data_IF_504981040506
#
_entry.id   IF_504981040506
#
_cell.length_a   1.000
_cell.length_b   1.000
_cell.length_c   1.000
_cell.angle_alpha   90.00
_cell.angle_beta   90.00
_cell.angle_gamma   90.00
#
_symmetry.space_group_name_H-M   'P 1'
#
loop_
_entity.id
_entity.type
_entity.pdbx_description
1 polymer ?
#
# COMPACT_ATOMS: atom_id res chain seq x y z
N UNK A 1 24.36 -9.27 -10.52
CA UNK A 1 22.83 -8.28 -10.12
C UNK A 1 22.20 -8.69 -11.34
N UNK A 2 21.00 -8.88 -11.26
CA UNK A 2 20.06 -9.49 -12.53
C UNK A 2 20.17 -8.11 -13.70
N UNK A 3 20.27 -8.24 -14.58
CA UNK A 3 20.19 -7.15 -15.55
C UNK A 3 18.70 -6.58 -15.80
N UNK A 4 18.88 -5.34 -15.69
CA UNK A 4 17.86 -4.52 -15.57
C UNK A 4 17.25 -4.40 -16.93
N UNK A 5 17.51 -5.17 -18.21
CA UNK A 5 17.37 -5.30 -19.66
C UNK A 5 16.31 -6.49 -20.06
N UNK A 6 14.56 -5.79 -20.09
CA UNK A 6 13.97 -7.43 -20.64
C UNK A 6 14.02 -8.09 -21.40
N UNK A 7 15.02 -7.23 -22.25
CA UNK A 7 14.98 -8.17 -23.89
C UNK A 7 16.56 -9.47 -23.38
N UNK A 8 16.93 -8.91 -22.83
CA UNK A 8 18.33 -9.96 -22.17
C UNK A 8 17.89 -11.58 -22.61
N UNK A 9 19.07 -12.64 -22.71
CA UNK A 9 18.91 -13.57 -22.92
C UNK A 9 17.97 -14.70 -21.81
N UNK A 10 17.37 -15.82 -21.75
CA UNK A 10 16.71 -16.33 -20.77
C UNK A 10 17.33 -16.95 -20.12
N UNK A 11 18.72 -17.44 -19.66
CA UNK A 11 19.51 -17.50 -18.71
C UNK A 11 20.14 -16.40 -17.26
N UNK A 12 20.07 -15.10 -18.03
CA UNK A 12 20.18 -14.27 -16.91
C UNK A 12 19.02 -13.30 -17.24
N UNK A 13 17.62 -13.13 -17.86
CA UNK A 13 16.75 -11.96 -17.58
C UNK A 13 15.76 -12.70 -16.18
N UNK A 14 15.33 -11.28 -15.93
CA UNK A 14 14.45 -11.24 -14.63
C UNK A 14 13.10 -11.27 -15.17
N UNK A 15 12.80 -12.85 -15.31
CA UNK A 15 11.34 -13.44 -16.16
C UNK A 15 10.16 -12.48 -15.68
N UNK A 16 10.38 -11.74 -14.30
CA UNK A 16 9.54 -11.13 -13.40
C UNK A 16 9.08 -9.68 -14.44
N UNK A 17 10.52 -8.91 -14.77
CA UNK A 17 10.33 -7.49 -15.76
C UNK A 17 10.26 -8.53 -16.93
N UNK A 18 10.44 -9.03 -17.57
CA UNK A 18 10.08 -9.26 -19.23
C UNK A 18 8.58 -9.59 -19.19
N UNK A 19 7.63 -10.08 -18.11
CA UNK A 19 6.46 -10.27 -18.35
C UNK A 19 6.10 -8.79 -18.06
N UNK A 20 6.33 -8.11 -16.99
CA UNK A 20 5.86 -6.67 -17.27
C UNK A 20 6.03 -5.43 -18.03
N UNK A 21 7.05 -5.78 -18.74
CA UNK A 21 7.31 -4.69 -20.13
C UNK A 21 6.89 -5.24 -20.80
N UNK A 22 6.56 -6.15 -21.30
CA UNK A 22 5.10 -6.87 -21.96
C UNK A 22 3.67 -5.95 -21.91
N UNK A 23 3.43 -5.58 -20.75
CA UNK A 23 2.14 -5.13 -20.26
C UNK A 23 2.46 -3.76 -20.80
N UNK A 24 3.48 -2.68 -20.63
CA UNK A 24 3.51 -1.43 -20.72
C UNK A 24 4.36 -1.03 -21.78
N UNK A 25 4.63 -1.95 -22.78
CA UNK A 25 5.50 -1.98 -24.31
C UNK A 25 4.97 -0.58 -25.03
N UNK A 26 5.32 0.11 -25.37
CA UNK A 26 4.76 1.14 -26.35
C UNK A 26 3.93 2.01 -25.51
N UNK A 27 3.79 2.27 -24.50
CA UNK A 27 2.83 3.27 -24.12
C UNK A 27 1.71 2.77 -23.83
N UNK A 28 1.69 1.60 -23.80
CA UNK A 28 0.22 1.66 -23.02
C UNK A 28 -0.36 1.34 -21.99
N UNK A 29 -1.58 1.71 -22.29
CA UNK A 29 -2.51 2.10 -20.97
C UNK A 29 -2.70 0.70 -19.94
N UNK A 30 -2.00 1.00 -19.09
CA UNK A 30 -2.43 -0.35 -17.79
C UNK A 30 -3.37 -0.06 -17.04
N UNK A 31 -4.39 -0.56 -16.43
CA UNK A 31 -5.63 -0.38 -15.47
C UNK A 31 -5.07 -1.46 -14.20
N UNK A 32 -4.69 -0.82 -12.99
CA UNK A 32 -4.64 -1.64 -12.15
C UNK A 32 -5.53 -1.56 -10.90
N UNK A 33 -6.17 -2.61 -10.57
CA UNK A 33 -7.22 -2.73 -9.68
C UNK A 33 -6.48 -3.66 -7.98
N UNK A 34 -6.87 -2.36 -6.58
CA UNK A 34 -5.87 -2.70 -5.69
C UNK A 34 -6.57 -2.61 -4.64
N UNK A 35 -6.48 -3.44 -3.56
CA UNK A 35 -7.09 -3.14 -2.18
C UNK A 35 -6.10 -1.78 -1.51
N UNK A 36 -6.75 -0.50 -1.14
CA UNK A 36 -5.80 0.77 -0.35
C UNK A 36 -5.09 -0.02 0.81
N UNK A 37 -4.07 -0.11 0.92
CA UNK A 37 -3.10 -1.11 2.32
C UNK A 37 -3.01 0.46 3.08
N UNK A 38 -3.97 0.39 3.90
CA UNK A 38 -3.76 1.04 5.32
C UNK A 38 -4.27 0.85 6.60
N UNK A 39 -3.77 0.72 7.55
CA UNK A 39 -4.20 0.32 9.06
C UNK A 39 -5.24 0.15 9.21
N UNK A 40 -6.41 1.63 9.21
CA UNK A 40 -7.30 2.02 9.11
C UNK A 40 -8.95 1.04 8.52
N UNK A 41 -8.10 0.69 7.01
CA UNK A 41 -9.16 0.11 6.44
C UNK A 41 -8.86 -1.58 6.97
N UNK A 42 -8.12 -1.79 7.51
CA UNK A 42 -7.71 -3.09 8.00
C UNK A 42 -8.64 -3.31 9.37
N UNK A 43 -9.54 -2.89 9.79
CA UNK A 43 -10.26 -3.19 11.37
C UNK A 43 -11.19 -3.71 10.80
N UNK A 44 -11.73 -4.27 12.09
CA UNK A 44 -13.04 -5.26 11.72
C UNK A 44 -14.56 -4.28 11.17
N UNK A 45 -14.72 -3.21 11.85
CA UNK A 45 -15.51 -2.13 12.15
C UNK A 45 -15.88 -1.28 10.85
N UNK A 46 -17.06 -1.09 10.45
CA UNK A 46 -17.30 -0.20 9.43
C UNK A 46 -17.48 0.76 10.01
N UNK A 47 -16.69 1.73 9.04
CA UNK A 47 -17.17 3.64 9.58
C UNK A 47 -18.83 3.51 9.64
N UNK A 48 -19.00 4.46 10.45
CA UNK A 48 -20.58 4.84 10.99
C UNK A 48 -20.89 5.48 9.28
N UNK A 49 -22.62 5.87 9.24
CA UNK A 49 -22.76 6.65 8.41
C UNK A 49 -22.66 8.06 8.40
N UNK A 50 -22.62 8.90 7.24
CA UNK A 50 -22.88 10.22 7.60
C UNK A 50 -21.03 10.67 7.90
N UNK A 51 -19.60 9.86 8.00
CA UNK A 51 -18.60 10.70 8.51
C UNK A 51 -18.32 10.35 7.17
N UNK A 52 -17.48 12.04 6.81
CA UNK A 52 -16.47 12.03 5.77
C UNK A 52 -15.30 11.56 6.21
N UNK A 53 -15.08 11.05 5.04
CA UNK A 53 -13.18 10.57 4.99
C UNK A 53 -12.61 11.55 3.64
N UNK A 54 -11.56 11.96 4.25
CA UNK A 54 -10.45 12.28 3.23
C UNK A 54 -9.15 11.41 2.96
N UNK A 55 -9.12 11.14 1.62
CA UNK A 55 -8.01 10.39 0.98
C UNK A 55 -7.11 10.92 0.50
N UNK A 56 -5.75 11.30 0.45
CA UNK A 56 -4.56 11.99 -0.18
C UNK A 56 -3.80 10.84 -0.69
N UNK A 57 -3.95 10.39 -1.82
CA UNK A 57 -2.74 9.69 -2.59
C UNK A 57 -1.44 10.46 -3.58
N UNK A 58 -0.62 10.32 -2.87
CA UNK A 58 0.49 11.14 -3.62
C UNK A 58 1.38 10.02 -4.27
N UNK A 59 1.63 9.84 -5.67
CA UNK A 59 2.36 9.06 -6.34
C UNK A 59 3.88 9.32 -5.87
N UNK A 60 4.30 8.18 -6.04
CA UNK A 60 6.16 8.49 -6.19
C UNK A 60 7.16 8.61 -7.58
N UNK A 61 7.82 8.87 -7.36
CA UNK A 61 8.54 10.00 -8.23
C UNK A 61 8.63 8.72 -9.31
N UNK A 62 8.55 8.96 -10.65
CA UNK A 62 8.77 8.54 -11.88
C UNK A 62 9.86 7.36 -11.85
N UNK A 63 10.99 8.13 -11.72
CA UNK A 63 12.11 6.61 -11.37
C UNK A 63 11.96 5.53 -10.39
N UNK A 64 11.46 5.65 -9.53
CA UNK A 64 10.75 4.74 -8.87
C UNK A 64 9.85 4.30 -9.18
N UNK A 65 8.75 4.20 -9.83
CA UNK A 65 7.76 3.27 -10.62
C UNK A 65 7.89 2.81 -11.73
N UNK A 66 9.04 3.25 -12.83
CA UNK A 66 9.44 2.40 -13.73
C UNK A 66 11.06 2.33 -13.69
N UNK A 67 11.19 0.90 -13.85
CA UNK A 67 12.65 0.76 -13.76
C UNK A 67 13.31 0.74 -15.42
N UNK A 68 14.31 1.48 -16.01
CA UNK A 68 14.86 1.12 -17.65
C UNK A 68 16.30 0.64 -17.21
N UNK A 69 16.43 -0.13 -18.33
CA UNK A 69 18.78 -0.22 -18.55
C UNK A 69 19.02 1.23 -19.10
N UNK A 70 18.54 2.52 -19.86
CA UNK A 70 18.90 3.13 -20.45
C UNK A 70 19.50 4.31 -19.31
N UNK A 71 20.65 4.97 -19.31
CA UNK A 71 21.27 5.82 -18.80
C UNK A 71 20.53 7.09 -18.36
N UNK A 72 20.00 7.59 -18.70
CA UNK A 72 18.69 8.85 -18.49
C UNK A 72 17.42 8.90 -19.38
N UNK A 73 16.41 7.70 -18.73
CA UNK A 73 15.48 7.89 -19.05
C UNK A 73 14.39 8.92 -18.66
N UNK A 74 14.06 9.23 -20.32
CA UNK A 74 13.02 10.30 -20.21
C UNK A 74 11.33 9.71 -20.03
N UNK A 75 11.04 8.53 -18.89
CA UNK A 75 9.92 7.82 -18.89
C UNK A 75 8.97 9.12 -17.44
N UNK A 76 7.51 8.97 -18.26
CA UNK A 76 6.46 9.61 -17.20
C UNK A 76 5.34 8.80 -17.25
N UNK A 77 5.04 8.43 -15.73
CA UNK A 77 3.85 7.95 -15.75
C UNK A 77 2.73 8.92 -15.61
N UNK A 78 1.74 8.95 -16.18
CA UNK A 78 0.57 9.75 -16.27
C UNK A 78 -0.81 9.00 -15.95
N UNK A 79 -1.07 9.22 -14.65
CA UNK A 79 -2.40 8.77 -14.29
C UNK A 79 -3.58 9.68 -15.03
N UNK A 80 -4.20 8.46 -15.70
CA UNK A 80 -5.62 8.93 -17.07
C UNK A 80 -6.73 9.08 -15.79
N UNK A 81 -6.87 8.36 -15.30
CA UNK A 81 -8.46 7.95 -14.66
C UNK A 81 -7.88 7.03 -12.87
N UNK A 82 -8.37 8.33 -12.34
CA UNK A 82 -8.37 7.47 -10.71
C UNK A 82 -9.83 7.36 -10.02
N UNK A 83 -10.16 5.80 -9.72
CA UNK A 83 -11.63 5.34 -9.35
C UNK A 83 -11.39 5.23 -8.01
N UNK A 84 -12.06 4.94 -6.81
CA UNK A 84 -12.02 4.67 -5.58
C UNK A 84 -13.74 3.66 -5.30
N UNK A 85 -13.82 2.37 -4.95
CA UNK A 85 -14.60 2.08 -4.79
C UNK A 85 -14.69 1.95 -3.28
N UNK A 86 -16.21 2.15 -3.04
CA UNK A 86 -16.32 1.90 -1.30
C UNK A 86 -17.57 0.61 -1.20
N UNK A 87 -17.65 -0.33 -0.62
CA UNK A 87 -18.25 -0.99 -0.15
C UNK A 87 -19.28 -0.15 1.02
N UNK A 88 -20.72 -0.11 0.86
CA UNK A 88 -21.81 0.87 1.86
C UNK A 88 -22.84 -0.73 1.71
N UNK A 89 -22.99 -0.73 3.31
CA UNK A 89 -23.74 -1.49 3.90
C UNK A 89 -24.94 -1.02 4.42
N UNK A 90 -25.82 -1.85 3.74
CA UNK A 90 -27.94 -0.92 3.90
C UNK A 90 -28.07 -1.90 5.58
N UNK A 91 -28.33 -0.65 6.08
CA UNK A 91 -28.94 -1.24 7.63
C UNK A 91 -30.19 -0.55 7.72
N UNK A 92 -31.00 -1.29 8.65
CA UNK A 92 -32.63 -1.36 8.83
C UNK A 92 -32.58 0.01 9.85
N UNK A 93 -33.54 0.49 9.42
CA UNK A 93 -34.08 2.12 10.30
C UNK A 93 -33.88 1.89 11.84
N UNK A 94 -34.07 0.58 12.39
CA UNK A 94 -33.87 0.63 13.69
C UNK A 94 -32.70 0.86 14.24
N UNK A 95 -31.88 -0.31 13.34
CA UNK A 95 -30.09 0.08 13.40
C UNK A 95 -29.63 1.70 13.57
N UNK A 96 -30.10 2.21 12.78
CA UNK A 96 -29.55 3.93 12.31
C UNK A 96 -30.04 4.65 13.72
N UNK A 97 -31.28 4.60 14.20
CA UNK A 97 -31.95 5.27 15.20
C UNK A 97 -31.27 4.83 16.79
N UNK A 98 -30.84 3.45 16.40
CA UNK A 98 -29.78 3.48 17.64
C UNK A 98 -28.91 3.46 17.36
N UNK A 99 -28.43 3.79 16.01
CA UNK A 99 -26.79 4.19 16.37
C UNK A 99 -26.93 5.59 16.95
N UNK A 100 -28.03 6.12 16.54
CA UNK A 100 -27.46 8.10 16.91
C UNK A 100 -27.87 8.47 18.29
N UNK A 101 -29.22 7.42 18.90
CA UNK A 101 -29.09 7.46 20.20
C UNK A 101 -27.67 6.82 20.87
N UNK A 102 -27.29 6.11 20.82
CA UNK A 102 -26.18 5.54 21.32
C UNK A 102 -24.71 6.70 20.57
N UNK A 103 -24.77 7.33 20.08
CA UNK A 103 -23.73 8.35 20.06
C UNK A 103 -23.88 9.44 20.90
N UNK A 104 -25.07 9.88 21.01
CA UNK A 104 -25.58 11.07 22.27
C UNK A 104 -24.57 10.73 23.45
N UNK A 105 -24.56 9.82 23.64
CA UNK A 105 -24.22 9.32 25.07
C UNK A 105 -22.75 8.67 25.18
N UNK A 106 -22.18 8.08 23.95
CA UNK A 106 -20.76 7.34 24.08
C UNK A 106 -20.20 7.71 22.29
N UNK A 107 -19.05 7.88 22.50
CA UNK A 107 -18.25 8.36 21.32
C UNK A 107 -18.17 6.91 20.55
N UNK A 108 -18.09 6.54 19.20
CA UNK A 108 -17.62 5.61 18.38
C UNK A 108 -16.02 5.51 18.70
N UNK A 109 -15.37 4.24 19.26
CA UNK A 109 -14.04 3.97 18.95
C UNK A 109 -13.63 2.91 18.30
N UNK A 110 -12.66 3.38 17.34
CA UNK A 110 -12.12 2.29 15.94
C UNK A 110 -11.03 1.88 16.57
N UNK A 111 -10.25 0.84 16.83
CA UNK A 111 -9.02 0.71 17.05
C UNK A 111 -8.23 0.26 16.08
N UNK A 112 -6.88 1.38 15.70
CA UNK A 112 -6.32 0.88 14.67
C UNK A 112 -4.92 0.18 15.22
N UNK A 113 -4.74 -0.76 14.62
CA UNK A 113 -3.05 -0.98 15.09
C UNK A 113 -2.43 -0.55 13.80
N UNK A 114 -1.44 -0.01 14.29
CA UNK A 114 -0.68 0.52 13.78
C UNK A 114 0.65 -0.67 12.80
N UNK A 115 0.86 -0.49 12.13
CA UNK A 115 2.38 -1.53 11.34
C UNK A 115 3.48 -0.47 11.08
N UNK A 116 4.23 -0.36 12.19
CA UNK A 116 5.63 0.24 11.74
C UNK A 116 6.70 -0.31 11.44
N UNK A 117 7.23 -0.21 9.91
CA UNK A 117 8.55 -0.57 9.69
C UNK A 117 9.78 0.19 10.16
N UNK A 118 10.86 -0.43 11.07
CA UNK A 118 11.98 0.46 11.00
C UNK A 118 13.14 0.02 9.97
N UNK A 119 13.76 0.66 9.24
CA UNK A 119 14.52 0.47 8.27
C UNK A 119 16.11 0.20 8.99
N UNK A 120 16.78 -0.64 8.62
CA UNK A 120 18.04 -1.08 9.18
C UNK A 120 19.18 -1.04 7.92
N UNK A 121 20.19 -0.29 8.22
CA UNK A 121 20.80 -0.45 6.88
C UNK A 121 22.10 -1.30 7.48
N UNK A 122 22.35 -2.22 6.79
CA UNK A 122 23.65 -3.05 6.77
C UNK A 122 24.63 -2.57 5.34
N UNK A 123 25.53 -1.96 6.11
CA UNK A 123 26.82 -2.14 4.79
C UNK A 123 27.50 -3.38 4.32
N UNK A 124 28.07 -2.76 3.50
CA UNK A 124 28.07 -4.02 2.54
C UNK A 124 29.63 -4.39 3.22
N UNK A 125 29.79 -6.37 3.76
CA UNK A 125 30.80 -6.79 3.54
C UNK A 125 30.22 -7.28 5.32
N UNK A 126 29.18 -6.50 5.89
CA UNK A 126 29.14 -6.80 7.00
C UNK A 126 27.68 -8.26 7.00
N UNK A 127 28.17 -9.28 7.73
CA UNK A 127 27.23 -10.14 7.71
C UNK A 127 26.14 -10.22 9.53
N UNK A 128 26.98 -9.50 10.40
CA UNK A 128 25.84 -9.58 11.24
C UNK A 128 25.67 -7.97 11.76
N UNK A 129 24.62 -7.50 11.86
CA UNK A 129 24.13 -6.46 12.58
C UNK A 129 23.55 -6.61 13.89
N UNK A 130 24.01 -6.18 15.48
CA UNK A 130 23.86 -6.49 16.32
C UNK A 130 22.83 -5.23 16.89
N UNK A 131 21.54 -5.19 16.94
CA UNK A 131 20.96 -3.92 16.98
C UNK A 131 20.06 -4.08 18.82
N UNK A 132 20.31 -3.42 19.68
CA UNK A 132 20.06 -3.60 21.17
C UNK A 132 18.44 -3.46 21.26
N UNK A 133 18.36 -2.79 19.81
CA UNK A 133 16.66 -1.58 20.35
C UNK A 133 16.06 -1.82 19.13
N UNK A 134 15.73 -3.20 18.99
CA UNK A 134 14.83 -3.22 17.43
C UNK A 134 13.59 -2.41 17.84
N UNK A 135 13.12 -2.47 18.92
CA UNK A 135 11.44 -1.80 19.31
C UNK A 135 11.96 -0.62 20.47
N UNK A 136 12.03 0.48 20.50
CA UNK A 136 12.38 1.29 20.45
C UNK A 136 10.77 2.24 21.27
N UNK A 137 10.24 1.73 22.26
CA UNK A 137 8.85 2.44 22.47
C UNK A 137 7.67 1.29 22.32
N UNK A 138 6.98 1.41 21.77
CA UNK A 138 6.29 0.70 21.14
C UNK A 138 6.12 -0.71 20.94
N UNK A 139 6.22 -1.29 21.79
CA UNK A 139 6.18 -3.24 21.71
C UNK A 139 5.10 -3.74 21.21
N UNK A 140 5.37 -4.52 20.06
CA UNK A 140 4.48 -5.06 19.00
C UNK A 140 3.34 -5.94 19.68
N UNK A 141 2.15 -5.98 19.26
CA UNK A 141 0.86 -6.39 20.22
C UNK A 141 1.31 -8.30 20.14
N UNK A 142 1.42 -9.37 20.92
CA UNK A 142 1.34 -10.70 20.37
C UNK A 142 0.54 -10.95 19.70
N UNK A 143 0.61 -11.22 18.57
CA UNK A 143 -0.20 -12.29 17.69
C UNK A 143 -0.80 -13.34 18.57
N UNK A 144 -2.51 -13.33 18.71
CA UNK A 144 -3.06 -14.73 19.29
C UNK A 144 -2.95 -15.47 17.83
N UNK A 145 -2.23 -16.78 18.01
CA UNK A 145 -2.32 -17.72 16.80
C UNK A 145 -4.09 -18.67 16.95
#
# INVERSE_FOLDING_TARGET
MDVADPGAPAATVNMGLKKRSRFTNGSKEVELIGRLHSDIFCQEKYFLSGVDLRLKLTPSNDSFVLMSSWQDPEYRVMLQQVSFFVRKVKTTLSVLIAHAKALDKYTAKYTVRQVQTKILSMPAGNFSLNEDNVFLGQLPKRQRM
#
